data_IF_104407856564
#
_entry.id   IF_104407856564
#
_cell.length_a   1.000
_cell.length_b   1.000
_cell.length_c   1.000
_cell.angle_alpha   90.00
_cell.angle_beta   90.00
_cell.angle_gamma   90.00
#
_symmetry.space_group_name_H-M   'P 1'
#
loop_
_entity.id
_entity.type
_entity.pdbx_description
1 polymer ?
#
# COMPACT_ATOMS: atom_id res chain seq x y z
N UNK A 1 6.04 10.44 14.01
CA UNK A 1 5.83 8.71 13.72
C UNK A 1 3.98 8.79 13.63
N UNK A 2 3.57 8.96 12.10
CA UNK A 2 1.98 9.27 12.27
C UNK A 2 1.74 7.32 11.53
N UNK A 3 0.23 7.45 11.78
CA UNK A 3 -0.59 6.11 11.20
C UNK A 3 -1.60 6.86 10.23
N UNK A 4 -1.48 6.23 9.05
CA UNK A 4 -2.41 6.74 7.92
C UNK A 4 -3.04 4.89 7.09
N UNK A 5 -3.91 5.45 6.72
CA UNK A 5 -5.15 3.75 6.03
C UNK A 5 -4.45 4.44 4.61
N UNK A 6 -3.86 3.22 4.12
CA UNK A 6 -3.67 3.50 2.14
C UNK A 6 -4.75 2.26 1.76
N UNK A 7 -5.14 2.37 0.62
CA UNK A 7 -6.47 1.97 0.03
C UNK A 7 -6.20 1.95 -1.29
N UNK A 8 -5.73 0.56 -1.88
CA UNK A 8 -5.75 0.59 -3.61
C UNK A 8 -6.97 0.14 -3.95
N UNK A 9 -6.97 0.47 -4.99
CA UNK A 9 -8.29 0.13 -6.32
C UNK A 9 -8.14 -0.19 -7.54
N UNK A 10 -8.52 -1.23 -8.12
CA UNK A 10 -7.79 -1.55 -9.39
C UNK A 10 -8.24 -3.14 -9.45
N UNK A 11 -7.58 -3.46 -10.77
CA UNK A 11 -7.83 -5.21 -11.26
C UNK A 11 -6.53 -5.49 -10.64
N UNK A 12 -7.00 -5.99 -9.35
CA UNK A 12 -5.43 -6.34 -8.29
C UNK A 12 -5.26 -8.04 -8.24
N UNK A 13 -3.93 -8.19 -8.37
CA UNK A 13 -3.29 -9.73 -8.18
C UNK A 13 -3.11 -9.53 -6.53
N UNK A 14 -4.14 -10.05 -5.85
CA UNK A 14 -3.94 -10.25 -3.95
C UNK A 14 -2.40 -10.17 -3.86
N UNK A 15 -1.89 -11.24 -3.85
CA UNK A 15 -0.59 -12.04 -3.74
C UNK A 15 0.56 -11.04 -4.08
N UNK A 16 0.67 -11.28 -5.47
CA UNK A 16 1.59 -9.78 -6.13
C UNK A 16 1.55 -8.50 -5.33
N UNK A 17 0.68 -8.33 -5.14
CA UNK A 17 0.16 -6.60 -4.38
C UNK A 17 0.76 -6.71 -3.16
N UNK A 18 0.92 -7.93 -2.24
CA UNK A 18 0.87 -8.21 -0.89
C UNK A 18 2.50 -8.42 -0.47
N UNK A 19 3.31 -8.70 -1.57
CA UNK A 19 4.75 -9.05 -1.96
C UNK A 19 5.18 -7.93 -2.08
N UNK A 20 4.78 -6.94 -2.69
CA UNK A 20 5.21 -5.22 -2.92
C UNK A 20 5.01 -4.94 -1.85
N UNK A 21 4.15 -5.28 -1.21
CA UNK A 21 3.37 -3.96 0.06
C UNK A 21 4.74 -4.31 1.07
N UNK A 22 4.43 -5.54 1.27
CA UNK A 22 5.48 -5.82 2.43
C UNK A 22 7.32 -5.82 1.94
N UNK A 23 7.49 -5.78 0.51
CA UNK A 23 8.69 -5.47 0.32
C UNK A 23 8.67 -3.74 0.57
N UNK A 24 8.30 -3.10 0.10
CA UNK A 24 8.44 -1.56 0.37
C UNK A 24 8.30 -1.05 2.00
N UNK A 25 7.40 -1.67 2.33
CA UNK A 25 6.83 -1.44 3.73
C UNK A 25 8.18 -1.61 4.91
N UNK A 26 9.46 -2.64 4.51
CA UNK A 26 10.18 -3.20 4.92
C UNK A 26 11.52 -2.74 4.59
N UNK A 27 11.64 -2.05 3.57
CA UNK A 27 12.88 -1.56 2.71
C UNK A 27 12.41 0.33 3.16
N UNK A 28 11.38 0.79 3.78
CA UNK A 28 10.90 1.85 3.83
C UNK A 28 11.23 1.93 5.39
N UNK A 29 11.37 0.93 6.25
CA UNK A 29 10.96 1.12 7.60
C UNK A 29 9.48 1.53 8.24
N UNK A 30 8.56 1.03 7.63
CA UNK A 30 7.48 1.34 7.76
C UNK A 30 7.30 -0.03 8.53
N UNK A 31 6.05 0.06 9.44
CA UNK A 31 5.25 -0.99 10.22
C UNK A 31 3.78 -0.98 9.02
N UNK A 32 3.90 -2.30 8.63
CA UNK A 32 2.46 -2.62 7.73
C UNK A 32 0.81 -3.67 8.36
N UNK A 33 0.18 -3.13 8.30
CA UNK A 33 -0.82 -4.07 8.65
C UNK A 33 -1.89 -4.33 7.37
N UNK A 34 -2.29 -5.27 6.90
CA UNK A 34 -3.09 -5.56 5.86
C UNK A 34 -4.67 -6.00 6.72
N UNK A 35 -5.40 -5.22 6.49
CA UNK A 35 -6.99 -4.68 7.04
C UNK A 35 -7.96 -5.47 6.12
N UNK A 36 -7.78 -5.58 4.72
CA UNK A 36 -8.58 -5.95 4.09
C UNK A 36 -7.92 -6.37 2.57
N UNK A 37 -7.61 -7.46 2.08
CA UNK A 37 -7.59 -7.71 0.37
C UNK A 37 -8.36 -8.60 0.25
N UNK A 38 -8.59 -7.97 -1.78
CA UNK A 38 -9.35 -8.72 -2.29
C UNK A 38 -8.48 -8.35 -3.95
N UNK A 39 -9.18 -8.87 -4.80
CA UNK A 39 -8.80 -8.43 -6.41
C UNK A 39 -9.29 -7.59 -7.05
N UNK A 40 -9.75 -6.93 -6.03
CA UNK A 40 -10.21 -5.27 -6.44
C UNK A 40 -10.04 -4.06 -5.69
N UNK A 41 -9.50 -4.47 -4.05
CA UNK A 41 -9.21 -3.63 -3.49
C UNK A 41 -8.55 -4.03 -1.91
N UNK A 42 -7.23 -3.49 -1.94
CA UNK A 42 -6.35 -4.08 -0.73
C UNK A 42 -6.60 -2.35 0.04
N UNK A 43 -6.78 -2.85 1.34
CA UNK A 43 -6.28 -1.92 2.53
C UNK A 43 -5.57 -2.16 3.54
N UNK A 44 -4.76 -1.25 3.93
CA UNK A 44 -3.43 -1.26 4.59
C UNK A 44 -2.92 0.03 6.07
N UNK A 45 -3.34 -0.85 6.84
CA UNK A 45 -2.80 0.83 7.98
C UNK A 45 -0.74 0.50 8.07
N UNK A 46 -0.71 1.98 7.76
CA UNK A 46 1.04 1.67 7.61
C UNK A 46 1.20 2.91 8.82
N UNK A 47 2.45 2.69 9.89
CA UNK A 47 2.88 3.72 10.91
C UNK A 47 4.48 3.80 10.56
N UNK A 48 4.57 5.09 10.32
CA UNK A 48 5.94 5.74 10.45
C UNK A 48 5.97 7.09 10.11
N UNK A 49 7.07 7.58 9.25
CA UNK A 49 7.49 8.61 8.94
C UNK A 49 6.32 8.86 7.87
N UNK A 50 5.83 10.53 8.00
CA UNK A 50 4.78 10.84 7.28
C UNK A 50 5.63 11.21 5.46
N UNK A 51 6.47 11.44 5.24
CA UNK A 51 7.35 11.20 3.71
C UNK A 51 7.28 9.98 3.45
N UNK A 52 7.65 8.86 3.94
CA UNK A 52 8.07 7.70 3.57
C UNK A 52 6.82 7.15 3.60
N UNK A 53 5.73 7.09 4.19
CA UNK A 53 4.86 6.44 3.49
C UNK A 53 4.15 7.58 2.63
N UNK A 54 4.39 8.51 2.23
CA UNK A 54 4.05 9.48 0.75
C UNK A 54 4.71 8.79 -0.31
N UNK A 55 5.77 8.56 -0.51
CA UNK A 55 6.90 7.43 -1.07
C UNK A 55 6.42 6.03 -1.47
N UNK A 56 5.84 5.11 -0.26
CA UNK A 56 5.02 4.32 -0.46
C UNK A 56 4.07 4.16 -1.36
N UNK A 57 3.19 5.07 -1.22
CA UNK A 57 1.86 5.51 -2.40
C UNK A 57 2.37 5.76 -3.68
N UNK A 58 3.69 6.32 -3.88
CA UNK A 58 4.34 6.65 -5.32
C UNK A 58 4.82 5.62 -5.91
N UNK A 59 5.12 4.71 -4.84
CA UNK A 59 5.86 3.44 -5.25
C UNK A 59 4.45 2.12 -5.68
N UNK A 60 3.24 2.45 -4.82
CA UNK A 60 2.39 1.72 -5.28
C UNK A 60 1.41 2.20 -6.88
N UNK A 61 1.81 2.93 -7.03
CA UNK A 61 1.77 3.72 -8.31
C UNK A 61 1.88 2.56 -9.74
N UNK A 62 3.01 2.41 -9.16
CA UNK A 62 4.01 1.72 -10.37
C UNK A 62 3.28 0.12 -10.51
N UNK A 63 3.10 -0.37 -8.98
CA UNK A 63 2.29 -1.63 -9.28
C UNK A 63 3.67 -2.82 -9.60
N UNK A 64 3.05 -3.90 -9.29
CA UNK A 64 3.79 -5.44 -9.95
C UNK A 64 3.21 -5.57 -11.44
N UNK A 65 3.75 -6.08 -12.32
CA UNK A 65 3.83 -6.30 -13.50
C UNK A 65 1.88 -6.88 -14.30
N UNK A 66 1.25 -7.33 -13.59
CA UNK A 66 0.35 -8.39 -13.07
C UNK A 66 -1.03 -7.28 -12.53
N UNK A 67 -0.90 -6.19 -12.31
CA UNK A 67 -1.41 -5.20 -11.64
C UNK A 67 -1.71 -4.26 -12.45
N UNK A 68 -2.92 -3.30 -12.25
CA UNK A 68 -3.26 -2.19 -12.36
C UNK A 68 -4.27 -1.43 -11.31
N UNK A 69 -3.33 -0.38 -10.66
CA UNK A 69 -3.73 0.32 -9.57
C UNK A 69 -4.78 1.41 -10.27
N UNK A 70 -6.04 1.78 -10.28
CA UNK A 70 -7.01 2.72 -10.83
C UNK A 70 -6.71 3.87 -9.97
N UNK A 71 -6.80 3.79 -8.34
CA UNK A 71 -7.26 4.61 -7.05
C UNK A 71 -6.37 4.24 -5.63
N UNK A 72 -5.84 5.09 -5.66
CA UNK A 72 -4.87 5.35 -4.16
C UNK A 72 -5.56 6.55 -3.14
N UNK A 73 -5.99 5.74 -2.30
CA UNK A 73 -6.66 6.87 -1.27
C UNK A 73 -5.93 7.10 0.10
N UNK A 74 -5.38 8.04 0.53
CA UNK A 74 -4.87 8.04 1.72
C UNK A 74 -5.74 9.08 2.89
N UNK A 75 -5.53 8.48 4.09
CA UNK A 75 -6.85 8.69 5.26
C UNK A 75 -5.81 9.04 6.37
N UNK A 76 -5.99 10.17 7.30
CA UNK A 76 -4.88 10.12 8.64
C UNK A 76 -6.61 9.00 9.39
N UNK A 77 -6.08 8.36 10.59
CA UNK A 77 -6.67 7.63 11.61
C UNK A 77 -6.37 7.94 12.79
#
# INVERSE_FOLDING_TARGET
MVTRRVSLEGALSTESCLAMISHFARRLSLTSTITSASPRSISIMLTGDERVIDMFEIACWLGPDDVTVDTITVEIV
#
